data_IF_378729842990
#
_entry.id   IF_378729842990
#
_cell.length_a   1.000
_cell.length_b   1.000
_cell.length_c   1.000
_cell.angle_alpha   90.00
_cell.angle_beta   90.00
_cell.angle_gamma   90.00
#
_symmetry.space_group_name_H-M   'P 1'
#
loop_
_entity.id
_entity.type
_entity.pdbx_description
1 polymer ?
#
# COMPACT_ATOMS: atom_id res chain seq x y z
N UNK A 1 6.11 -10.25 12.57
CA UNK A 1 4.85 -11.11 12.20
C UNK A 1 4.84 -12.00 11.04
N UNK A 2 4.98 -13.34 11.22
CA UNK A 2 5.59 -14.38 10.04
C UNK A 2 4.16 -15.27 9.98
N UNK A 3 4.10 -15.52 8.49
CA UNK A 3 2.59 -16.72 8.34
C UNK A 3 3.24 -18.04 9.26
N UNK A 4 2.04 -18.74 9.94
CA UNK A 4 1.90 -19.53 10.76
C UNK A 4 2.19 -20.77 9.91
N UNK A 5 2.73 -22.17 10.25
CA UNK A 5 3.23 -22.86 9.32
C UNK A 5 2.26 -23.55 8.79
N UNK A 6 0.93 -23.95 9.51
CA UNK A 6 -0.32 -24.46 8.78
C UNK A 6 -0.63 -23.57 7.65
N UNK A 7 -0.59 -22.57 7.75
CA UNK A 7 -1.12 -21.80 6.17
C UNK A 7 -0.08 -21.55 5.54
N UNK A 8 1.71 -21.79 5.60
CA UNK A 8 2.15 -22.59 4.36
C UNK A 8 2.17 -23.78 3.67
N UNK A 9 1.92 -24.92 5.25
CA UNK A 9 2.02 -26.33 4.55
C UNK A 9 0.19 -26.16 3.54
N UNK A 10 -1.00 -25.50 3.99
CA UNK A 10 -1.66 -25.44 2.95
C UNK A 10 -2.23 -24.50 1.91
N UNK A 11 -0.76 -23.66 1.45
CA UNK A 11 -0.35 -23.28 0.89
C UNK A 11 0.70 -23.95 -0.30
N UNK A 12 1.59 -24.73 0.22
CA UNK A 12 1.92 -25.95 -0.94
C UNK A 12 0.91 -27.08 -1.37
N UNK A 13 1.16 -27.05 -2.70
CA UNK A 13 0.44 -27.88 -2.95
C UNK A 13 1.09 -28.96 -3.67
N UNK A 14 0.48 -30.23 -3.61
CA UNK A 14 1.01 -31.50 -4.03
C UNK A 14 1.17 -31.60 -5.91
N UNK A 15 2.36 -32.68 -5.91
CA UNK A 15 2.47 -32.32 -7.92
C UNK A 15 0.53 -32.70 -8.71
N UNK A 16 0.10 -33.52 -7.82
CA UNK A 16 -1.15 -34.02 -8.72
C UNK A 16 -2.27 -32.51 -8.37
N UNK A 17 -2.42 -31.97 -7.71
CA UNK A 17 -3.18 -30.68 -7.51
C UNK A 17 -2.51 -29.56 -8.40
N UNK A 18 -0.85 -29.41 -8.70
CA UNK A 18 -0.62 -28.58 -9.90
C UNK A 18 -0.95 -28.99 -10.97
N UNK A 19 -1.35 -30.21 -11.33
CA UNK A 19 -1.45 -31.06 -12.82
C UNK A 19 -2.81 -30.25 -13.26
N UNK A 20 -3.66 -30.52 -11.75
CA UNK A 20 -5.53 -30.30 -12.56
C UNK A 20 -5.54 -29.04 -12.42
N UNK A 21 -4.50 -28.42 -11.90
CA UNK A 21 -4.91 -26.64 -12.04
C UNK A 21 -4.26 -26.07 -13.75
N UNK A 22 -3.31 -26.96 -13.85
CA UNK A 22 -2.58 -26.44 -14.55
C UNK A 22 -3.75 -26.74 -16.32
N UNK A 23 -4.58 -27.87 -15.99
CA UNK A 23 -5.10 -28.40 -17.22
C UNK A 23 -6.37 -27.38 -17.15
N UNK A 24 -7.19 -27.30 -15.66
CA UNK A 24 -8.30 -26.03 -15.56
C UNK A 24 -7.38 -25.06 -16.22
N UNK A 25 -6.58 -24.69 -15.76
CA UNK A 25 -5.83 -22.83 -16.30
C UNK A 25 -5.89 -22.91 -17.79
N UNK A 26 -5.39 -24.01 -18.26
CA UNK A 26 -5.24 -24.17 -19.69
C UNK A 26 -6.50 -24.69 -20.80
N UNK A 27 -7.18 -25.14 -20.31
CA UNK A 27 -8.93 -24.92 -20.35
C UNK A 27 -9.32 -23.44 -20.93
N UNK A 28 -9.33 -23.09 -19.33
CA UNK A 28 -9.91 -21.24 -19.39
C UNK A 28 -9.18 -20.36 -20.45
N UNK A 29 -7.82 -20.67 -20.82
CA UNK A 29 -6.93 -19.57 -21.68
C UNK A 29 -6.87 -20.00 -23.01
N UNK A 30 -7.54 -21.25 -23.10
CA UNK A 30 -7.57 -21.67 -24.91
C UNK A 30 -8.21 -20.71 -25.76
N UNK A 31 -9.47 -20.28 -25.22
CA UNK A 31 -9.98 -19.30 -26.53
C UNK A 31 -8.71 -18.02 -26.55
N UNK A 32 -8.21 -17.57 -25.88
CA UNK A 32 -7.27 -16.88 -25.84
C UNK A 32 -5.82 -16.94 -26.73
N UNK A 33 -5.63 -18.45 -27.50
CA UNK A 33 -4.77 -18.74 -28.29
C UNK A 33 -5.24 -18.67 -29.25
N UNK A 34 -6.50 -19.28 -29.98
CA UNK A 34 -7.11 -19.32 -30.88
C UNK A 34 -7.57 -18.16 -31.40
N UNK A 35 -8.04 -17.43 -30.87
CA UNK A 35 -8.52 -15.80 -31.51
C UNK A 35 -7.32 -14.72 -31.27
N UNK A 36 -6.22 -15.30 -30.90
CA UNK A 36 -4.27 -14.21 -31.25
C UNK A 36 -4.27 -15.19 -32.49
N UNK A 37 -4.46 -14.33 -33.52
CA UNK A 37 -3.09 -15.59 -34.49
C UNK A 37 -1.69 -15.57 -34.29
N UNK A 38 -1.25 -15.10 -32.86
CA UNK A 38 -0.06 -15.37 -33.15
C UNK A 38 0.07 -16.05 -31.30
N UNK A 39 0.45 -17.37 -31.09
CA UNK A 39 0.87 -17.82 -29.99
C UNK A 39 1.33 -16.91 -29.29
N UNK A 40 0.65 -16.92 -27.63
CA UNK A 40 1.26 -16.00 -27.04
C UNK A 40 2.79 -16.83 -26.19
N UNK A 41 4.28 -16.03 -26.08
CA UNK A 41 5.06 -16.91 -26.33
C UNK A 41 5.45 -17.07 -24.95
N UNK A 42 5.27 -16.31 -24.14
CA UNK A 42 5.69 -16.70 -22.58
C UNK A 42 4.16 -17.35 -21.49
N UNK A 43 2.76 -17.58 -21.97
CA UNK A 43 2.23 -18.45 -21.86
C UNK A 43 2.31 -19.76 -22.15
N UNK A 44 3.36 -20.58 -21.78
CA UNK A 44 3.58 -21.72 -21.18
C UNK A 44 3.02 -22.54 -19.73
N UNK A 45 3.55 -24.33 -20.47
CA UNK A 45 3.51 -24.76 -18.64
C UNK A 45 4.94 -23.88 -17.92
N UNK A 46 5.81 -24.06 -18.08
CA UNK A 46 6.71 -23.53 -17.81
C UNK A 46 6.22 -22.22 -16.86
N UNK A 47 5.89 -21.44 -17.30
CA UNK A 47 5.32 -20.15 -16.61
C UNK A 47 4.36 -20.41 -15.51
N UNK A 48 2.89 -21.15 -15.79
CA UNK A 48 2.30 -21.66 -15.12
C UNK A 48 2.78 -22.19 -13.83
N UNK A 49 3.89 -22.90 -13.83
CA UNK A 49 4.68 -23.98 -12.67
C UNK A 49 5.46 -22.62 -11.87
N UNK A 50 6.19 -21.99 -12.77
CA UNK A 50 7.10 -20.89 -12.16
C UNK A 50 5.63 -20.03 -11.13
N UNK A 51 4.94 -19.91 -11.27
CA UNK A 51 3.94 -19.22 -10.68
C UNK A 51 3.06 -19.61 -9.88
N UNK A 52 3.05 -21.20 -9.62
CA UNK A 52 1.99 -22.28 -8.82
C UNK A 52 3.32 -22.09 -7.41
N UNK A 53 4.73 -22.11 -7.88
CA UNK A 53 5.59 -22.94 -7.24
C UNK A 53 6.39 -21.44 -6.25
N UNK A 54 5.83 -20.05 -6.98
CA UNK A 54 5.77 -18.47 -6.18
C UNK A 54 4.70 -18.56 -5.56
N UNK A 55 3.64 -19.10 -5.82
CA UNK A 55 2.21 -18.88 -5.25
C UNK A 55 2.39 -18.70 -2.96
N UNK A 56 2.98 -19.34 -2.69
CA UNK A 56 3.10 -19.32 -1.32
C UNK A 56 4.13 -17.91 -0.76
N UNK A 57 5.11 -17.65 -1.60
CA UNK A 57 5.85 -16.53 -1.44
C UNK A 57 5.22 -15.08 -1.97
N UNK A 58 4.10 -15.40 -3.07
CA UNK A 58 3.20 -14.25 -3.34
C UNK A 58 2.26 -13.93 -2.31
N UNK A 59 1.38 -14.41 -1.65
CA UNK A 59 0.74 -14.52 -0.84
C UNK A 59 1.09 -14.10 0.58
N UNK A 60 2.54 -14.54 0.82
CA UNK A 60 3.00 -13.82 2.42
C UNK A 60 3.62 -12.76 1.86
N UNK A 61 4.01 -12.10 0.56
CA UNK A 61 3.99 -10.88 -0.10
C UNK A 61 3.05 -9.17 0.25
N UNK A 62 1.94 -10.11 -0.01
CA UNK A 62 0.85 -9.69 -0.14
C UNK A 62 -0.03 -8.87 1.60
N UNK A 63 1.01 -9.60 2.34
CA UNK A 63 0.53 -9.26 3.99
C UNK A 63 1.54 -8.05 3.99
N UNK A 64 2.39 -7.63 3.78
CA UNK A 64 3.69 -6.70 4.02
C UNK A 64 2.62 -5.42 4.31
N UNK A 65 1.99 -5.06 3.27
CA UNK A 65 1.11 -3.53 3.53
C UNK A 65 0.35 -3.70 5.39
N UNK A 66 -0.38 -4.51 5.55
CA UNK A 66 -0.94 -4.87 6.68
C UNK A 66 -0.07 -5.16 7.55
N UNK A 67 1.21 -5.92 7.72
CA UNK A 67 2.30 -5.63 8.84
C UNK A 67 2.57 -4.36 9.02
N UNK A 68 3.26 -3.56 8.00
CA UNK A 68 3.64 -1.65 7.99
C UNK A 68 2.40 -1.22 8.91
N UNK A 69 1.11 -1.65 8.74
CA UNK A 69 -0.23 -0.55 9.72
C UNK A 69 0.40 -1.22 10.42
N UNK A 70 0.10 -2.57 11.17
CA UNK A 70 0.01 -2.92 12.45
C UNK A 70 1.18 -2.41 12.86
N UNK A 71 2.47 -2.51 12.54
CA UNK A 71 3.80 -2.08 13.37
C UNK A 71 3.65 -0.42 13.69
N UNK A 72 2.67 -0.18 12.72
CA UNK A 72 2.92 1.51 12.73
C UNK A 72 2.13 1.48 14.45
N UNK A 73 0.85 0.78 14.02
CA UNK A 73 0.00 0.96 15.09
C UNK A 73 0.69 0.57 16.62
N UNK A 74 0.99 -0.35 16.57
CA UNK A 74 1.96 -0.78 17.75
C UNK A 74 2.76 -0.08 17.81
N UNK A 75 4.04 0.58 17.34
CA UNK A 75 4.79 1.53 17.66
C UNK A 75 3.99 2.91 18.69
N UNK A 76 2.77 3.44 17.50
CA UNK A 76 2.19 4.31 18.58
C UNK A 76 1.80 4.01 19.92
N UNK A 77 1.02 2.91 19.91
CA UNK A 77 0.56 2.17 21.72
C UNK A 77 2.26 2.14 22.50
N UNK A 78 2.69 1.64 21.60
CA UNK A 78 4.10 1.51 22.87
C UNK A 78 4.38 3.24 23.49
N UNK A 79 4.84 3.93 22.38
CA UNK A 79 5.44 5.38 22.51
C UNK A 79 4.44 6.01 23.32
N UNK A 80 3.30 5.89 22.93
CA UNK A 80 2.20 6.77 23.92
C UNK A 80 2.05 6.33 25.37
N UNK A 81 2.06 4.67 25.82
CA UNK A 81 2.40 3.91 27.15
C UNK A 81 3.33 4.52 27.66
N UNK A 82 4.81 4.49 27.01
CA UNK A 82 5.67 5.13 27.96
C UNK A 82 5.98 6.47 28.17
N UNK A 83 5.02 7.40 27.70
CA UNK A 83 4.84 8.51 28.13
C UNK A 83 4.06 8.68 29.37
N UNK A 84 2.92 7.88 29.15
CA UNK A 84 1.93 7.96 30.26
C UNK A 84 2.53 7.27 31.74
N UNK A 85 3.35 6.62 31.93
CA UNK A 85 4.20 5.59 32.38
C UNK A 85 5.57 6.59 33.51
N UNK A 86 6.29 7.50 32.40
CA UNK A 86 6.66 7.93 32.43
C UNK A 86 7.26 8.60 33.78
N UNK A 87 5.94 9.10 34.33
CA UNK A 87 5.77 10.18 35.91
C UNK A 87 6.49 11.56 35.31
N UNK A 88 6.58 11.77 34.74
CA UNK A 88 7.08 13.07 33.83
C UNK A 88 5.98 13.90 33.92
N UNK A 89 4.71 13.33 33.37
CA UNK A 89 3.83 14.59 33.08
C UNK A 89 2.83 14.22 33.94
N UNK A 90 2.03 15.38 34.43
CA UNK A 90 0.74 15.17 35.21
C UNK A 90 -0.39 14.45 34.52
N UNK A 91 -1.49 13.71 34.85
CA UNK A 91 -2.70 13.21 33.74
C UNK A 91 -3.85 14.31 33.40
N UNK A 92 -3.25 15.74 34.22
CA UNK A 92 -4.04 16.72 33.78
C UNK A 92 -3.15 17.43 32.25
N UNK A 93 -1.82 17.20 31.85
CA UNK A 93 -1.19 17.50 31.49
C UNK A 93 -1.96 17.32 29.83
N UNK A 94 -1.23 18.97 28.55
CA UNK A 94 -1.32 18.32 27.25
C UNK A 94 -0.62 17.19 27.02
N UNK A 95 0.39 16.53 27.38
CA UNK A 95 1.43 15.51 27.00
C UNK A 95 1.11 14.19 27.03
N UNK A 96 0.41 14.24 28.99
CA UNK A 96 -0.78 12.83 28.97
C UNK A 96 -2.04 12.80 28.34
N UNK A 97 -3.08 13.68 28.14
CA UNK A 97 -3.81 13.95 27.87
C UNK A 97 -3.83 13.37 26.05
N UNK A 98 -2.76 13.74 25.30
CA UNK A 98 -2.42 13.70 23.95
C UNK A 98 -1.95 12.08 23.43
N UNK A 99 -0.76 11.36 24.56
CA UNK A 99 -0.68 10.24 24.90
C UNK A 99 -1.59 9.12 25.07
N UNK A 100 -2.48 9.78 25.82
CA UNK A 100 -3.82 9.22 26.42
C UNK A 100 -4.90 8.75 24.80
N UNK A 101 -5.17 9.80 24.58
CA UNK A 101 -5.48 9.96 23.20
C UNK A 101 -4.79 8.91 21.63
N UNK A 102 -3.41 9.10 21.81
CA UNK A 102 -2.31 8.59 20.78
C UNK A 102 -2.35 6.63 21.09
N UNK A 103 -2.56 6.58 22.20
CA UNK A 103 -3.01 5.03 23.00
C UNK A 103 -4.03 3.92 22.23
N UNK A 104 -5.33 5.02 22.80
CA UNK A 104 -6.46 4.17 22.74
C UNK A 104 -6.49 4.46 20.78
N UNK A 105 -6.06 5.44 19.96
CA UNK A 105 -6.50 5.53 18.55
C UNK A 105 -5.41 4.18 17.98
N UNK A 106 -4.35 4.02 18.80
CA UNK A 106 -3.00 3.03 18.61
C UNK A 106 -3.73 1.51 18.67
N UNK A 107 -4.93 1.29 19.62
CA UNK A 107 -5.45 -0.03 20.13
C UNK A 107 -6.42 -0.14 18.98
N UNK A 108 -7.50 1.32 18.52
CA UNK A 108 -8.25 1.22 17.31
C UNK A 108 -7.70 0.77 15.98
N UNK A 109 -6.86 1.37 15.88
CA UNK A 109 -6.33 0.72 14.68
C UNK A 109 -5.69 -0.41 14.32
N UNK A 110 -5.11 -1.69 15.65
CA UNK A 110 -5.03 -3.20 15.93
C UNK A 110 -6.00 -3.33 16.20
N UNK A 111 -7.19 -3.22 16.15
CA UNK A 111 -8.73 -4.00 16.11
C UNK A 111 -9.34 -3.96 14.46
N UNK A 112 -9.60 -2.74 14.12
CA UNK A 112 -9.58 -2.54 12.54
C UNK A 112 -8.76 -3.79 11.97
N UNK A 113 -7.29 -3.87 11.79
CA UNK A 113 -6.44 -4.24 11.35
C UNK A 113 -6.45 -5.87 11.74
N UNK A 114 -6.91 -6.22 12.50
CA UNK A 114 -7.41 -7.47 13.07
C UNK A 114 -9.30 -7.83 12.62
N UNK A 115 -9.44 -6.85 12.11
CA UNK A 115 -11.08 -7.24 11.60
C UNK A 115 -11.99 -7.67 12.85
N UNK A 116 -11.70 -6.26 13.98
CA UNK A 116 -12.27 -6.90 15.72
C UNK A 116 -13.70 -5.99 15.37
N UNK A 117 -14.65 -6.72 15.07
CA UNK A 117 -16.31 -6.21 15.07
C UNK A 117 -16.59 -5.09 13.97
N UNK A 118 -15.86 -5.18 12.89
CA UNK A 118 -16.72 -4.98 11.72
C UNK A 118 -16.80 -6.09 10.54
N UNK A 119 -16.44 -7.34 10.64
CA UNK A 119 -17.05 -8.32 9.85
C UNK A 119 -16.76 -8.51 8.68
N UNK A 120 -17.74 -8.63 7.68
CA UNK A 120 -17.19 -8.98 6.66
C UNK A 120 -17.26 -7.74 5.34
N UNK A 121 -17.50 -6.61 5.56
CA UNK A 121 -17.72 -5.40 5.04
C UNK A 121 -16.47 -4.45 5.35
N UNK A 122 -15.64 -4.60 6.67
CA UNK A 122 -14.59 -4.37 6.66
C UNK A 122 -13.40 -4.37 5.25
N UNK A 123 -12.45 -3.63 4.92
CA UNK A 123 -11.36 -4.02 3.88
C UNK A 123 -10.57 -5.05 4.71
N UNK A 124 -10.17 -5.00 5.51
CA UNK A 124 -9.28 -6.10 6.24
C UNK A 124 -10.02 -7.38 6.53
N UNK A 125 -11.21 -7.42 6.34
CA UNK A 125 -11.89 -8.55 5.72
C UNK A 125 -10.99 -9.67 5.07
N UNK A 126 -10.30 -10.96 5.12
CA UNK A 126 -9.32 -11.58 4.54
C UNK A 126 -9.09 -11.51 3.25
N UNK A 127 -10.36 -11.85 2.52
CA UNK A 127 -10.91 -12.50 1.18
C UNK A 127 -10.88 -11.01 0.55
N UNK A 128 -11.45 -9.33 1.34
CA UNK A 128 -11.18 -8.40 0.43
C UNK A 128 -10.26 -7.85 0.84
N UNK A 129 -8.99 -7.49 1.96
CA UNK A 129 -8.04 -7.48 1.99
C UNK A 129 -7.04 -8.07 0.65
N UNK A 130 -7.09 -9.23 0.50
CA UNK A 130 -6.44 -10.23 -0.77
C UNK A 130 -6.72 -9.58 -1.84
N UNK A 131 -8.03 -9.73 -2.16
CA UNK A 131 -8.51 -9.33 -3.24
C UNK A 131 -8.20 -7.39 -3.48
N UNK A 132 -8.23 -6.90 -2.81
CA UNK A 132 -7.45 -5.47 -3.30
C UNK A 132 -6.25 -5.31 -3.16
N UNK A 133 -5.39 -6.43 -2.55
CA UNK A 133 -3.40 -6.61 -2.75
C UNK A 133 -3.62 -7.41 -4.04
N UNK A 134 -4.14 -7.63 -4.75
CA UNK A 134 -4.29 -8.53 -6.28
C UNK A 134 -3.80 -10.24 -5.95
N UNK A 135 -3.83 -10.45 -4.94
CA UNK A 135 -3.82 -12.20 -4.70
C UNK A 135 -4.86 -12.44 -5.16
N UNK A 136 -6.02 -12.60 -4.83
CA UNK A 136 -7.27 -12.68 -4.96
C UNK A 136 -8.32 -12.19 -6.76
N UNK A 137 -9.22 -12.71 -7.01
CA UNK A 137 -10.29 -11.97 -8.23
C UNK A 137 -10.68 -10.91 -7.28
N UNK A 138 -10.50 -9.63 -7.85
CA UNK A 138 -10.76 -7.82 -7.07
C UNK A 138 -12.11 -7.09 -7.47
N UNK A 139 -13.41 -8.49 -7.78
CA UNK A 139 -14.48 -8.02 -8.74
C UNK A 139 -15.41 -7.07 -7.59
N UNK A 140 -15.33 -5.85 -8.07
CA UNK A 140 -15.67 -4.49 -7.38
C UNK A 140 -14.87 -3.83 -6.67
N UNK A 141 -13.21 -4.18 -6.13
CA UNK A 141 -12.77 -3.63 -5.31
C UNK A 141 -11.47 -3.02 -5.43
N UNK A 142 -11.52 -1.35 -4.81
CA UNK A 142 -9.97 -0.90 -5.86
C UNK A 142 -8.61 -1.48 -5.45
N UNK A 143 -8.03 -1.49 -6.26
CA UNK A 143 -7.01 -2.56 -6.68
C UNK A 143 -5.72 -1.68 -5.82
N UNK A 144 -4.59 -2.42 -5.09
CA UNK A 144 -3.72 -1.80 -4.37
C UNK A 144 -4.27 0.36 -3.79
N UNK A 145 -5.03 0.07 -3.34
CA UNK A 145 -5.65 1.53 -2.80
C UNK A 145 -4.59 2.32 -1.88
N UNK A 146 -3.73 3.38 -1.12
CA UNK A 146 -3.43 4.20 -0.35
C UNK A 146 -4.57 4.22 0.98
N UNK A 147 -4.06 4.39 1.87
CA UNK A 147 -4.87 3.79 3.09
C UNK A 147 -4.30 5.19 4.01
N UNK A 148 -5.39 5.98 4.59
CA UNK A 148 -5.45 6.72 5.65
C UNK A 148 -5.58 6.84 6.83
N UNK A 149 -5.48 6.76 7.91
CA UNK A 149 -5.57 6.65 9.05
C UNK A 149 -6.67 7.91 9.36
N UNK A 150 -7.91 8.08 9.68
CA UNK A 150 -8.70 9.53 10.24
C UNK A 150 -9.05 8.91 11.53
N UNK A 151 -8.52 10.15 12.73
CA UNK A 151 -8.61 9.89 13.96
C UNK A 151 -10.04 10.64 13.73
N UNK A 152 -10.94 9.91 14.87
CA UNK A 152 -12.27 10.55 15.64
C UNK A 152 -12.42 10.13 17.35
N UNK A 153 -11.64 11.36 17.88
CA UNK A 153 -11.32 11.56 19.62
C UNK A 153 -10.25 10.53 19.58
N UNK A 154 -10.76 9.42 20.25
CA UNK A 154 -10.10 8.52 21.36
C UNK A 154 -10.23 7.22 20.27
N UNK A 155 -10.86 7.39 18.82
CA UNK A 155 -11.12 6.30 17.84
C UNK A 155 -10.59 6.65 16.73
N UNK A 156 -11.26 5.85 15.83
CA UNK A 156 -11.45 6.60 13.82
C UNK A 156 -11.02 5.07 12.58
N UNK A 157 -11.36 5.16 11.89
CA UNK A 157 -10.81 4.55 10.88
C UNK A 157 -10.03 4.83 9.68
N UNK A 158 -10.24 3.82 8.71
CA UNK A 158 -8.92 3.44 7.69
C UNK A 158 -10.01 4.36 6.78
N UNK A 159 -9.34 4.97 5.99
CA UNK A 159 -10.08 6.06 4.24
C UNK A 159 -9.31 5.16 3.72
N UNK A 160 -9.72 4.36 2.28
CA UNK A 160 -8.65 3.48 0.88
C UNK A 160 -9.06 5.02 -0.30
N UNK A 161 -8.07 4.98 -0.62
CA UNK A 161 -8.18 5.73 -2.02
C UNK A 161 -7.46 5.02 -2.96
N UNK A 162 -8.08 4.83 -4.56
CA UNK A 162 -7.38 4.10 -5.95
C UNK A 162 -5.84 5.88 -6.05
N UNK A 163 -4.88 4.61 -6.05
CA UNK A 163 -3.44 5.27 -6.10
C UNK A 163 -3.49 6.57 -6.85
N UNK A 164 -4.25 6.99 -8.27
CA UNK A 164 -3.91 8.31 -8.28
C UNK A 164 -4.90 9.49 -8.57
N UNK A 165 -6.29 9.09 -7.28
CA UNK A 165 -6.77 9.84 -6.45
C UNK A 165 -5.79 10.06 -5.14
N UNK A 166 -5.47 9.15 -4.90
CA UNK A 166 -4.51 9.20 -3.11
C UNK A 166 -3.13 10.02 -3.35
N UNK A 167 -2.91 10.45 -4.75
CA UNK A 167 -1.37 11.10 -5.05
C UNK A 167 -1.97 12.91 -4.36
N UNK A 168 -3.07 12.85 -5.02
CA UNK A 168 -3.64 14.42 -4.71
C UNK A 168 -4.35 14.42 -3.34
N UNK A 169 -4.70 13.44 -2.95
CA UNK A 169 -5.44 13.87 -1.58
C UNK A 169 -4.48 13.48 -0.68
N UNK A 170 -3.83 12.18 -0.21
CA UNK A 170 -2.68 11.63 0.59
C UNK A 170 -1.64 11.98 0.76
N UNK A 171 -1.33 13.34 -0.19
CA UNK A 171 -0.05 13.80 -0.54
C UNK A 171 0.42 14.64 1.12
N UNK A 172 1.74 15.10 1.29
CA UNK A 172 2.10 15.44 2.37
C UNK A 172 1.33 16.87 2.66
N UNK A 173 1.02 17.45 3.97
CA UNK A 173 0.34 18.56 4.26
C UNK A 173 -1.44 18.73 3.65
N UNK A 174 -1.38 17.73 2.67
CA UNK A 174 -2.60 18.13 1.68
C UNK A 174 -3.90 17.53 2.91
N UNK A 175 -5.17 18.72 2.78
CA UNK A 175 -6.09 18.78 3.77
C UNK A 175 -7.05 17.56 2.85
N UNK A 176 -7.59 16.87 3.70
CA UNK A 176 -9.06 16.05 3.17
C UNK A 176 -10.01 16.41 4.15
N UNK A 177 -11.55 16.74 3.59
CA UNK A 177 -12.43 16.54 4.37
C UNK A 177 -13.34 15.19 4.57
N UNK A 178 -13.26 14.82 6.28
CA UNK A 178 -14.35 13.59 6.48
C UNK A 178 -15.04 13.96 7.33
N UNK A 179 -16.32 13.25 6.96
CA UNK A 179 -16.92 13.58 8.50
C UNK A 179 -17.27 14.87 8.86
N UNK A 180 -17.42 15.96 8.14
CA UNK A 180 -17.83 17.64 8.47
C UNK A 180 -16.24 18.19 8.89
N UNK A 181 -15.23 17.47 9.26
CA UNK A 181 -14.45 18.04 9.59
C UNK A 181 -13.10 17.93 9.10
N UNK A 182 -12.18 18.49 8.84
CA UNK A 182 -11.21 19.02 8.33
C UNK A 182 -9.77 18.05 8.77
N UNK A 183 -8.92 17.15 8.41
CA UNK A 183 -8.09 16.75 8.28
C UNK A 183 -6.68 16.59 7.42
N UNK A 184 -5.15 16.81 8.10
CA UNK A 184 -4.51 17.32 7.64
C UNK A 184 -3.30 16.22 7.29
N UNK A 185 -3.15 15.30 6.30
CA UNK A 185 -1.67 14.27 6.25
C UNK A 185 -0.58 14.65 7.00
N UNK A 186 -0.80 14.40 7.98
CA UNK A 186 0.60 14.28 8.78
C UNK A 186 1.86 13.43 8.72
N UNK A 187 1.89 12.26 8.45
CA UNK A 187 2.91 11.59 8.25
C UNK A 187 2.50 10.32 7.34
N UNK A 188 3.90 10.03 6.53
CA UNK A 188 3.63 8.48 5.72
C UNK A 188 4.61 7.28 6.70
N UNK A 189 3.68 6.37 6.34
CA UNK A 189 4.25 5.29 7.27
C UNK A 189 5.18 4.42 6.51
N UNK A 190 6.62 4.71 6.34
CA UNK A 190 7.00 4.23 5.77
C UNK A 190 8.92 3.47 6.94
N UNK A 191 8.79 2.59 6.52
CA UNK A 191 9.99 1.78 7.02
C UNK A 191 10.86 2.32 7.08
N UNK A 192 12.22 2.32 7.80
CA UNK A 192 13.05 3.53 8.19
C UNK A 192 13.80 2.74 6.81
N UNK A 193 14.15 1.18 6.42
CA UNK A 193 14.69 0.98 5.08
C UNK A 193 14.03 1.02 3.82
N UNK A 194 12.85 1.98 3.61
CA UNK A 194 12.02 2.45 2.59
C UNK A 194 12.50 3.73 2.76
N UNK A 195 13.10 4.71 3.54
CA UNK A 195 13.34 6.01 3.49
C UNK A 195 14.51 6.75 2.65
N UNK A 196 15.23 5.70 2.07
CA UNK A 196 16.18 5.96 1.00
C UNK A 196 15.18 6.70 -0.25
N UNK A 197 15.42 7.77 -0.39
CA UNK A 197 14.63 8.38 -1.80
C UNK A 197 15.68 7.64 -2.93
N UNK A 198 14.76 7.51 -3.78
CA UNK A 198 15.25 6.80 -4.94
C UNK A 198 15.43 7.81 -6.29
N UNK A 199 16.53 7.17 -7.47
CA UNK A 199 16.57 7.84 -8.64
C UNK A 199 15.63 7.02 -9.48
N UNK A 200 14.94 8.14 -10.62
CA UNK A 200 14.74 7.15 -12.09
C UNK A 200 15.01 8.65 -13.16
N UNK A 201 15.36 7.61 -14.34
CA UNK A 201 14.83 8.37 -15.53
C UNK A 201 13.84 8.00 -16.18
N UNK A 202 13.09 9.44 -16.88
CA UNK A 202 11.84 8.82 -17.56
C UNK A 202 12.15 9.45 -19.04
N UNK A 203 11.94 8.46 -19.86
CA UNK A 203 11.97 8.58 -21.84
C UNK A 203 10.94 9.74 -21.88
N UNK A 204 10.87 10.35 -22.31
CA UNK A 204 10.34 11.66 -23.30
C UNK A 204 9.57 10.84 -24.02
N UNK A 205 9.84 10.17 -24.79
CA UNK A 205 9.16 9.71 -25.91
C UNK A 205 8.55 8.86 -25.82
N UNK A 206 8.50 7.37 -24.77
CA UNK A 206 7.78 6.60 -24.47
C UNK A 206 7.14 6.62 -22.90
N UNK A 207 7.36 7.48 -22.23
CA UNK A 207 7.08 7.49 -20.57
C UNK A 207 7.87 7.04 -20.00
N UNK A 208 8.63 5.72 -20.76
CA UNK A 208 9.03 4.76 -19.69
C UNK A 208 9.86 5.27 -18.05
N UNK A 209 9.95 4.66 -17.38
CA UNK A 209 10.09 4.89 -16.05
C UNK A 209 11.45 4.28 -16.00
N UNK A 210 12.82 4.56 -16.12
CA UNK A 210 14.05 3.77 -15.47
C UNK A 210 14.29 3.82 -14.78
N UNK A 211 13.83 3.03 -13.26
CA UNK A 211 14.72 2.92 -11.89
C UNK A 211 15.14 1.43 -11.64
N UNK A 212 15.68 1.18 -10.68
CA UNK A 212 16.77 0.24 -9.80
C UNK A 212 17.91 -0.18 -11.35
N UNK A 213 18.20 -1.52 -11.60
CA UNK A 213 18.65 -1.58 -12.28
C UNK A 213 18.55 -0.95 -13.79
N UNK A 214 16.97 -0.58 -14.42
CA UNK A 214 17.13 0.08 -15.64
C UNK A 214 17.72 1.02 -15.48
N UNK A 215 17.94 1.96 -14.57
CA UNK A 215 18.57 3.35 -14.44
C UNK A 215 19.55 3.75 -15.28
N UNK A 216 20.55 2.95 -15.63
CA UNK A 216 21.75 2.92 -15.73
C UNK A 216 21.70 2.61 -17.55
N UNK A 217 20.84 2.14 -17.79
CA UNK A 217 20.48 1.84 -19.49
C UNK A 217 20.87 3.56 -19.94
N UNK A 218 21.31 3.52 -21.48
CA UNK A 218 21.85 4.62 -22.33
C UNK A 218 20.68 4.54 -23.44
N UNK A 219 19.81 3.29 -23.29
CA UNK A 219 18.51 3.30 -24.68
C UNK A 219 17.57 2.61 -23.36
N UNK A 220 16.58 3.75 -24.22
CA UNK A 220 14.53 2.83 -23.58
C UNK A 220 14.47 1.60 -24.09
N UNK A 221 14.07 0.50 -23.33
CA UNK A 221 14.02 -0.64 -23.72
C UNK A 221 12.34 -1.20 -24.45
N UNK A 222 12.08 0.01 -24.32
CA UNK A 222 10.14 0.16 -25.32
C UNK A 222 10.68 0.69 -26.16
N UNK A 223 11.20 1.84 -26.84
CA UNK A 223 11.50 2.83 -28.20
C UNK A 223 13.04 2.68 -28.64
N UNK A 224 13.48 1.89 -27.80
CA UNK A 224 15.08 2.06 -28.17
C UNK A 224 15.58 3.35 -28.98
N UNK A 225 15.09 4.65 -28.10
CA UNK A 225 15.85 6.08 -28.14
C UNK A 225 16.70 6.36 -27.44
N UNK A 226 18.17 6.96 -27.79
CA UNK A 226 18.51 6.96 -26.98
C UNK A 226 18.46 7.91 -25.58
N UNK A 227 19.23 7.61 -24.70
CA UNK A 227 18.52 8.73 -23.34
C UNK A 227 19.85 9.56 -22.84
N UNK A 228 20.36 9.55 -23.56
CA UNK A 228 21.79 10.58 -23.06
C UNK A 228 21.54 11.63 -22.97
N UNK A 229 20.71 12.64 -23.62
CA UNK A 229 20.61 14.17 -22.57
C UNK A 229 19.24 14.65 -22.64
N UNK A 230 19.45 15.78 -21.83
CA UNK A 230 18.19 16.03 -21.20
C UNK A 230 16.92 16.55 -22.15
N UNK A 231 17.31 16.67 -23.28
CA UNK A 231 15.91 16.77 -24.32
C UNK A 231 15.29 15.18 -24.68
N UNK A 232 16.22 14.11 -24.60
CA UNK A 232 15.11 12.74 -24.53
C UNK A 232 15.00 12.22 -23.18
N UNK A 233 15.10 13.02 -22.00
CA UNK A 233 15.12 11.78 -20.52
C UNK A 233 14.76 13.19 -20.04
N UNK A 234 13.90 12.69 -18.67
CA UNK A 234 13.61 13.90 -17.94
C UNK A 234 14.55 12.82 -16.40
N UNK A 235 14.88 13.58 -15.50
CA UNK A 235 15.55 12.84 -14.03
C UNK A 235 15.31 13.33 -12.87
N UNK A 236 14.72 12.30 -12.33
CA UNK A 236 14.18 12.41 -10.81
C UNK A 236 15.07 12.14 -9.89
N UNK A 237 15.72 12.48 -8.46
CA UNK A 237 17.03 11.99 -7.71
C UNK A 237 16.33 12.15 -6.38
N UNK A 238 14.96 12.54 -6.18
CA UNK A 238 14.51 11.97 -4.77
C UNK A 238 12.92 11.45 -4.99
N UNK A 239 13.02 10.97 -5.68
CA UNK A 239 11.66 9.88 -5.19
C UNK A 239 11.43 9.10 -4.42
N UNK A 240 10.21 9.27 -3.19
CA UNK A 240 9.40 8.18 -2.87
C UNK A 240 8.43 7.49 -3.08
N UNK A 241 8.38 6.38 -3.13
CA UNK A 241 7.11 5.54 -3.19
C UNK A 241 6.16 6.10 -1.89
N UNK A 242 4.45 6.36 -2.25
CA UNK A 242 3.65 7.09 -1.91
C UNK A 242 3.09 5.55 -1.15
N UNK A 243 3.25 5.52 0.21
CA UNK A 243 2.86 4.76 1.13
C UNK A 243 1.84 5.13 1.64
N UNK A 244 1.04 4.35 2.73
CA UNK A 244 -0.04 4.64 3.71
C UNK A 244 0.13 5.93 4.67
N UNK A 245 -0.95 6.85 4.77
CA UNK A 245 -0.53 7.77 5.64
C UNK A 245 -1.60 7.50 6.91
N UNK A 246 -1.33 8.50 7.89
CA UNK A 246 -1.75 9.19 9.01
C UNK A 246 -2.23 10.70 8.76
N UNK A 247 -3.44 10.74 9.55
CA UNK A 247 -3.92 12.33 9.72
C UNK A 247 -3.92 12.88 11.10
N UNK A 248 -4.27 14.11 10.87
CA UNK A 248 -4.48 15.06 12.30
C UNK A 248 -5.51 15.71 12.43
N UNK A 249 -6.62 15.72 12.95
CA UNK A 249 -7.47 16.93 12.74
C UNK A 249 -7.15 18.03 12.72
N UNK A 250 -7.31 19.05 11.83
CA UNK A 250 -7.33 20.38 12.58
C UNK A 250 -8.42 21.15 12.41
N UNK A 251 -8.56 21.89 13.50
CA UNK A 251 -9.75 23.03 13.61
C UNK A 251 -9.98 23.72 12.32
N UNK A 252 -11.13 24.64 12.71
CA UNK A 252 -11.34 25.53 11.25
C UNK A 252 -10.30 26.63 11.29
N UNK A 253 -9.40 26.16 9.97
CA UNK A 253 -9.21 26.85 9.02
C UNK A 253 -9.73 27.84 8.34
N UNK A 254 -9.74 29.24 8.46
CA UNK A 254 -10.16 30.39 7.64
C UNK A 254 -9.91 30.04 6.23
N UNK A 255 -10.94 30.15 5.50
CA UNK A 255 -11.11 30.57 3.91
C UNK A 255 -10.02 30.98 3.05
N UNK A 256 -9.48 31.83 3.65
CA UNK A 256 -7.92 32.11 3.00
C UNK A 256 -6.52 31.49 3.38
N UNK A 257 -6.90 30.22 4.17
CA UNK A 257 -5.51 29.56 4.12
C UNK A 257 -5.91 28.05 3.31
N UNK A 258 -6.93 27.98 2.94
CA UNK A 258 -7.55 26.73 2.27
C UNK A 258 -7.35 26.99 0.70
N UNK A 259 -7.05 28.22 0.17
CA UNK A 259 -6.70 28.44 -1.12
C UNK A 259 -4.96 28.60 -1.21
N UNK A 260 -4.42 28.34 -0.33
CA UNK A 260 -2.61 28.61 -0.59
C UNK A 260 -2.40 27.16 -0.10
N UNK A 261 -2.94 26.03 0.29
CA UNK A 261 -2.81 24.70 0.59
C UNK A 261 -3.17 23.66 -0.30
N UNK A 262 -4.15 23.79 -1.60
CA UNK A 262 -4.43 23.16 -2.57
C UNK A 262 -2.72 23.26 -3.54
N UNK A 263 -1.77 23.48 -3.15
CA UNK A 263 -0.68 22.82 -4.38
C UNK A 263 -0.34 21.78 -3.98
N UNK A 264 -0.74 20.25 -3.95
CA UNK A 264 -0.81 19.12 -4.34
C UNK A 264 -0.58 18.56 -5.45
#
# INVERSE_FOLDING_TARGET
>A
LLLKREVLEKLKLNDSANEEIKILFGKVVHHFNDTHSKKIPWLNDEWIDNLLRAAPNTFNSKLDRWRKLYKAADKQVIEAHEILNSGRFTSKSKESKEAKRNYYQGLRQKEILNNKNEGELSEFYPYRYLASEGFLPGYNFTRLPIRTFIPVGDSGEYVSRPRFIALREFGPWNIIYYSGKKYRISQLLLPEAEQKLKKAKICKSSGYFLEGDDYNFDRCPFSDVPITDGTSKETYVDLLEMSETRTQEQDRISCEEEERLSKG
#
